data_IF_252849987851
#
_entry.id   IF_252849987851
#
_cell.length_a   1.000
_cell.length_b   1.000
_cell.length_c   1.000
_cell.angle_alpha   90.00
_cell.angle_beta   90.00
_cell.angle_gamma   90.00
#
_symmetry.space_group_name_H-M   'P 1'
#
loop_
_entity.id
_entity.type
_entity.pdbx_description
1 polymer ?
#
# COMPACT_ATOMS: atom_id res chain seq x y z
N UNK A 1 -29.95 23.62 -12.26
CA UNK A 1 -28.80 22.50 -13.12
C UNK A 1 -29.05 21.02 -11.66
N UNK A 2 -29.61 21.15 -11.21
CA UNK A 2 -29.90 19.79 -10.09
C UNK A 2 -31.10 18.88 -10.74
N UNK A 3 -31.91 20.03 -11.11
CA UNK A 3 -33.45 19.02 -12.05
C UNK A 3 -33.00 18.66 -12.80
N UNK A 4 -31.84 18.81 -13.94
CA UNK A 4 -31.71 17.71 -14.53
C UNK A 4 -30.84 16.48 -14.85
N UNK A 5 -30.29 16.56 -13.06
CA UNK A 5 -29.90 15.38 -12.91
C UNK A 5 -30.74 14.28 -12.89
N UNK A 6 -31.95 14.58 -11.60
CA UNK A 6 -32.78 13.59 -11.49
C UNK A 6 -32.75 12.34 -10.69
N UNK A 7 -33.60 11.80 -9.59
CA UNK A 7 -33.09 10.82 -9.26
C UNK A 7 -32.18 9.74 -9.77
N UNK A 8 -32.50 9.40 -10.84
CA UNK A 8 -31.25 8.42 -11.56
C UNK A 8 -29.87 8.46 -11.76
N UNK A 9 -29.57 9.87 -12.03
CA UNK A 9 -28.16 9.93 -11.84
C UNK A 9 -27.84 9.50 -10.57
N UNK A 10 -28.47 10.44 -9.10
CA UNK A 10 -27.85 10.42 -7.89
C UNK A 10 -27.96 8.31 -8.19
N UNK A 11 -28.88 7.86 -7.90
CA UNK A 11 -28.92 6.40 -8.17
C UNK A 11 -27.76 5.53 -8.44
N UNK A 12 -27.58 6.20 -9.69
CA UNK A 12 -26.19 5.52 -10.47
C UNK A 12 -24.56 6.00 -9.46
N UNK A 13 -24.70 7.12 -9.00
CA UNK A 13 -23.23 7.55 -8.30
C UNK A 13 -23.32 6.47 -7.14
N UNK A 14 -24.60 6.53 -6.47
CA UNK A 14 -24.83 5.99 -5.86
C UNK A 14 -24.38 3.85 -6.03
N UNK A 15 -25.08 3.74 -6.35
CA UNK A 15 -24.62 2.39 -7.21
C UNK A 15 -22.62 2.32 -7.69
N UNK A 16 -21.79 3.39 -8.60
CA UNK A 16 -20.72 3.26 -8.53
C UNK A 16 -19.75 3.40 -7.12
N UNK A 17 -20.41 4.16 -6.19
CA UNK A 17 -19.51 4.23 -5.04
C UNK A 17 -19.57 2.72 -4.59
N UNK A 18 -20.95 1.87 -4.08
CA UNK A 18 -20.92 0.68 -3.56
C UNK A 18 -19.78 -0.02 -4.71
N UNK A 19 -19.84 -0.21 -5.86
CA UNK A 19 -18.74 -0.95 -6.40
C UNK A 19 -17.26 -0.67 -6.06
N UNK A 20 -17.29 0.75 -5.98
CA UNK A 20 -15.91 0.76 -6.06
C UNK A 20 -15.58 0.26 -4.54
N UNK A 21 -16.19 0.36 -3.24
CA UNK A 21 -15.97 0.13 -2.09
C UNK A 21 -15.93 -1.64 -2.28
N UNK A 22 -16.82 -2.75 -2.76
CA UNK A 22 -16.78 -3.96 -2.93
C UNK A 22 -15.39 -4.49 -3.94
N UNK A 23 -15.07 -3.83 -4.92
CA UNK A 23 -14.12 -3.45 -5.54
C UNK A 23 -12.34 -3.09 -4.75
N UNK A 24 -12.32 -2.10 -3.48
CA UNK A 24 -11.50 -2.47 -2.90
C UNK A 24 -11.71 -3.59 -1.13
N UNK A 25 -12.94 -3.87 -1.38
CA UNK A 25 -12.55 -5.08 -0.39
C UNK A 25 -12.24 -6.40 -0.97
N UNK A 26 -12.34 -6.42 -1.80
CA UNK A 26 -11.82 -7.40 -2.92
C UNK A 26 -10.47 -7.29 -2.92
N UNK A 27 -9.78 -6.26 -2.96
CA UNK A 27 -8.46 -6.05 -3.08
C UNK A 27 -7.58 -6.10 -1.96
N UNK A 28 -8.40 -5.87 -0.86
CA UNK A 28 -7.83 -5.87 0.25
C UNK A 28 -7.70 -7.15 0.69
N UNK A 29 -8.64 -8.27 0.80
CA UNK A 29 -9.22 -9.50 1.29
C UNK A 29 -7.68 -10.19 0.19
N UNK A 30 -7.54 -10.00 -1.21
CA UNK A 30 -6.60 -10.75 -1.73
C UNK A 30 -4.76 -10.32 -1.31
N UNK A 31 -4.56 -8.80 -0.81
CA UNK A 31 -3.54 -8.69 -0.15
C UNK A 31 -3.43 -9.32 0.97
N UNK A 32 -4.40 -9.18 2.03
CA UNK A 32 -4.44 -10.06 3.21
C UNK A 32 -4.53 -11.43 3.40
N UNK A 33 -4.18 -12.41 1.93
CA UNK A 33 -4.19 -13.41 1.59
C UNK A 33 -2.50 -13.54 1.07
N UNK A 34 -2.43 -12.42 0.60
CA UNK A 34 -1.02 -12.84 0.35
C UNK A 34 0.41 -12.10 1.47
N UNK A 35 -0.27 -11.31 2.30
CA UNK A 35 0.54 -10.91 3.42
C UNK A 35 0.66 -12.50 4.40
N UNK A 36 -0.25 -13.42 4.45
CA UNK A 36 -0.05 -14.44 5.18
C UNK A 36 1.41 -15.49 5.27
N UNK A 37 1.54 -15.17 4.27
CA UNK A 37 2.57 -15.49 3.23
C UNK A 37 4.05 -15.22 3.45
N UNK A 38 3.85 -13.64 4.18
CA UNK A 38 5.11 -12.88 4.61
C UNK A 38 5.49 -12.57 5.45
N UNK A 39 7.24 -12.43 5.80
CA UNK A 39 7.69 -11.69 7.51
C UNK A 39 7.36 -10.45 6.88
N UNK A 40 6.78 -9.71 7.18
CA UNK A 40 6.06 -8.07 7.09
C UNK A 40 7.60 -7.20 7.24
N UNK A 41 8.31 -7.71 8.78
CA UNK A 41 9.77 -7.00 8.36
C UNK A 41 10.81 -7.06 7.54
N UNK A 42 10.57 -7.90 6.63
CA UNK A 42 11.80 -8.43 5.56
C UNK A 42 10.72 -9.00 4.12
N UNK A 43 10.54 -8.15 3.57
CA UNK A 43 9.82 -8.38 1.87
C UNK A 43 10.49 -8.83 0.65
N UNK A 44 10.39 -10.08 0.34
CA UNK A 44 10.69 -10.21 -0.86
C UNK A 44 10.70 -9.35 -2.01
N UNK A 45 11.51 -8.38 -2.68
CA UNK A 45 10.87 -7.54 -3.50
C UNK A 45 10.68 -8.36 -5.26
N UNK A 46 11.21 -9.28 -5.22
CA UNK A 46 11.16 -9.88 -6.63
C UNK A 46 9.18 -10.67 -6.72
N UNK A 47 9.09 -10.99 -5.15
CA UNK A 47 7.31 -12.16 -5.08
C UNK A 47 6.41 -10.02 -5.09
N UNK A 48 7.31 -9.48 -4.43
CA UNK A 48 6.22 -7.72 -4.46
C UNK A 48 6.32 -7.21 -6.01
N UNK A 49 7.38 -7.54 -6.74
CA UNK A 49 7.42 -7.01 -7.91
C UNK A 49 6.57 -7.50 -9.08
N UNK A 50 6.10 -9.23 -8.60
CA UNK A 50 5.30 -9.70 -9.74
C UNK A 50 3.74 -9.35 -9.29
N UNK A 51 3.56 -8.76 -8.14
CA UNK A 51 1.98 -8.45 -7.95
C UNK A 51 1.18 -7.50 -8.66
N UNK A 52 0.39 -7.29 -9.03
CA UNK A 52 -0.43 -6.51 -9.32
C UNK A 52 -0.33 -5.00 -8.37
N UNK A 53 0.24 -3.56 -8.95
CA UNK A 53 0.22 -2.90 -8.25
C UNK A 53 -0.80 -2.50 -6.77
N UNK A 54 -1.77 -2.78 -7.21
CA UNK A 54 -3.33 -2.73 -6.53
C UNK A 54 -2.84 -3.43 -4.96
N UNK A 55 -2.22 -4.72 -5.43
CA UNK A 55 -1.84 -5.51 -4.37
C UNK A 55 -0.26 -5.31 -3.62
N UNK A 56 0.37 -5.15 -4.23
CA UNK A 56 1.88 -4.90 -4.12
C UNK A 56 1.04 -3.24 -3.30
N UNK A 57 0.73 -2.29 -3.49
CA UNK A 57 1.18 -1.19 -2.13
C UNK A 57 0.02 -1.40 -1.25
N UNK A 58 -0.83 -2.39 -1.39
CA UNK A 58 -1.47 -2.22 0.14
C UNK A 58 -0.98 -3.46 0.80
N UNK A 59 0.30 -4.35 0.49
CA UNK A 59 1.31 -5.02 1.16
C UNK A 59 2.39 -3.80 2.28
N UNK A 60 2.57 -3.12 1.08
CA UNK A 60 3.46 -1.88 1.09
C UNK A 60 3.00 -1.60 2.61
N UNK A 61 1.67 -0.96 2.13
CA UNK A 61 1.10 -0.38 3.41
C UNK A 61 1.20 -0.68 5.07
N UNK A 62 0.73 -2.09 4.98
CA UNK A 62 0.17 -3.07 6.01
C UNK A 62 1.98 -3.28 6.29
N UNK A 63 2.71 -3.21 5.42
CA UNK A 63 3.96 -3.51 6.76
C UNK A 63 4.47 -2.16 7.22
N UNK A 64 4.73 -0.91 6.57
CA UNK A 64 4.70 -0.19 6.77
C UNK A 64 4.19 0.28 8.35
N UNK A 65 2.99 -0.16 8.40
CA UNK A 65 2.29 -0.02 9.85
C UNK A 65 2.63 -0.99 10.86
N UNK A 66 2.78 -2.51 10.93
CA UNK A 66 3.60 -2.94 11.16
C UNK A 66 4.75 -2.62 11.65
N UNK A 67 5.26 -1.70 11.09
CA UNK A 67 6.39 -1.66 11.54
C UNK A 67 6.36 -0.52 12.57
N UNK A 68 5.50 0.11 12.61
CA UNK A 68 5.44 0.86 13.76
C UNK A 68 4.87 2.67 13.60
N UNK A 69 4.12 2.82 12.32
CA UNK A 69 4.08 3.85 11.68
C UNK A 69 2.91 4.41 12.41
N UNK A 70 2.46 5.70 12.54
CA UNK A 70 1.42 5.68 13.40
C UNK A 70 -0.23 5.92 12.40
N UNK A 71 -0.98 5.42 12.71
CA UNK A 71 -2.25 5.25 12.09
C UNK A 71 -2.32 6.19 11.33
N UNK A 72 -2.50 6.26 10.02
CA UNK A 72 -3.24 7.41 9.30
C UNK A 72 -2.25 8.51 8.34
N UNK A 73 -0.95 7.96 9.17
CA UNK A 73 0.44 8.46 8.88
C UNK A 73 0.76 8.80 7.29
N UNK A 74 0.10 7.68 6.59
CA UNK A 74 1.12 6.87 5.52
C UNK A 74 0.15 7.90 4.13
N UNK A 75 1.29 8.48 3.38
CA UNK A 75 0.27 8.81 1.99
C UNK A 75 0.61 8.55 1.27
N UNK A 76 0.15 8.38 -0.01
CA UNK A 76 0.53 7.83 -1.41
C UNK A 76 1.81 8.12 -1.50
N UNK A 77 2.35 9.66 -1.81
CA UNK A 77 3.62 10.01 -1.45
C UNK A 77 4.85 8.84 -0.90
N UNK A 78 4.69 8.16 0.45
CA UNK A 78 5.24 7.71 1.11
C UNK A 78 5.26 6.28 0.20
N UNK A 79 3.98 5.73 -0.07
CA UNK A 79 3.64 4.49 -0.91
C UNK A 79 5.18 4.45 -1.98
N UNK A 80 4.66 5.36 -2.78
CA UNK A 80 5.31 5.51 -3.91
C UNK A 80 6.54 5.65 -3.96
N UNK A 81 7.67 5.99 -2.79
CA UNK A 81 8.81 6.22 -2.94
C UNK A 81 9.15 4.48 -2.19
N UNK A 82 8.48 4.06 -1.09
CA UNK A 82 8.97 2.82 -1.02
C UNK A 82 8.83 1.77 -1.78
N UNK A 83 7.71 1.78 -2.96
CA UNK A 83 7.22 1.03 -4.25
C UNK A 83 8.35 1.03 -4.86
N UNK A 84 9.46 2.76 -5.24
CA UNK A 84 10.72 2.88 -6.01
C UNK A 84 11.42 1.76 -5.69
N UNK A 85 12.11 1.64 -4.51
CA UNK A 85 12.64 0.40 -3.93
C UNK A 85 12.59 -0.51 -4.69
N UNK A 86 11.31 -1.15 -5.27
CA UNK A 86 11.11 -2.46 -5.96
C UNK A 86 11.33 -2.39 -7.58
N UNK A 87 10.20 -1.28 -7.82
CA UNK A 87 10.29 -1.10 -9.24
C UNK A 87 11.29 -0.27 -10.18
N UNK A 88 11.76 0.96 -9.52
CA UNK A 88 13.18 1.69 -9.62
C UNK A 88 14.10 1.58 -9.21
N UNK A 89 14.52 0.00 -8.67
CA UNK A 89 15.76 0.13 -7.72
C UNK A 89 17.12 0.36 -8.65
N UNK A 90 17.53 1.46 -8.07
CA UNK A 90 18.92 1.83 -8.89
C UNK A 90 20.46 1.97 -7.73
N UNK A 91 20.25 1.35 -6.17
CA UNK A 91 20.89 1.48 -5.52
C UNK A 91 20.79 3.04 -4.59
N UNK A 92 19.71 3.10 -4.25
CA UNK A 92 19.13 4.70 -3.78
C UNK A 92 18.90 3.59 -2.28
N UNK A 93 19.16 5.25 -1.49
CA UNK A 93 19.08 4.77 0.31
C UNK A 93 17.91 4.25 0.66
N UNK A 94 18.42 4.64 1.78
CA UNK A 94 16.55 3.77 2.58
C UNK A 94 15.38 5.29 2.72
N UNK A 95 14.12 4.77 2.55
CA UNK A 95 13.74 5.92 2.74
C UNK A 95 12.97 6.06 4.68
N UNK A 96 12.68 7.13 4.80
CA UNK A 96 12.50 7.29 5.98
C UNK A 96 11.10 7.47 6.01
N UNK A 97 9.97 7.48 7.24
CA UNK A 97 8.60 7.33 6.99
C UNK A 97 8.06 7.74 8.12
N UNK A 98 7.01 8.27 8.60
CA UNK A 98 6.25 8.65 10.16
C UNK A 98 6.91 7.96 11.28
N UNK A 99 7.15 7.94 12.24
CA UNK A 99 7.06 7.30 13.17
C UNK A 99 8.10 6.38 13.54
N UNK A 100 9.36 6.75 12.92
CA UNK A 100 11.02 6.40 12.85
C UNK A 100 11.33 5.21 12.05
N UNK A 101 9.85 4.98 11.08
CA UNK A 101 9.99 3.60 10.45
C UNK A 101 11.07 3.95 8.73
N UNK A 102 11.93 2.88 9.06
CA UNK A 102 12.52 3.34 7.88
C UNK A 102 12.61 1.84 7.25
N UNK A 103 12.67 2.25 5.59
CA UNK A 103 12.46 1.14 4.60
C UNK A 103 13.76 0.78 4.02
N UNK A 104 14.69 0.17 4.18
CA UNK A 104 15.75 -0.18 3.13
C UNK A 104 15.84 -1.16 2.28
N UNK A 105 16.42 -1.62 0.89
CA UNK A 105 16.13 -2.48 0.02
C UNK A 105 17.77 -3.20 0.33
N UNK A 106 17.74 -4.23 1.09
CA UNK A 106 18.92 -5.02 0.58
C UNK A 106 18.88 -6.35 0.52
N UNK A 107 20.15 -7.10 0.03
CA UNK A 107 20.06 -8.00 -1.19
C UNK A 107 18.82 -8.87 -1.62
N UNK A 108 18.19 -7.67 -2.20
CA UNK A 108 16.57 -8.24 -2.95
C UNK A 108 15.22 -8.14 -1.95
N UNK A 109 15.71 -8.12 -0.76
CA UNK A 109 14.49 -7.70 0.48
C UNK A 109 14.10 -6.29 0.75
N UNK A 110 12.97 -6.32 0.93
CA UNK A 110 13.00 -4.84 1.92
C UNK A 110 13.03 -4.81 3.70
N UNK A 111 13.57 -4.34 4.24
CA UNK A 111 13.91 -4.81 5.47
C UNK A 111 13.12 -2.53 5.99
N UNK A 112 11.97 -3.26 6.83
CA UNK A 112 11.29 -2.35 7.48
C UNK A 112 11.45 -2.41 9.21
N UNK A 113 12.18 -1.42 9.33
CA UNK A 113 12.32 -1.41 11.02
C UNK A 113 11.89 -0.37 11.42
N UNK A 114 11.61 -0.16 13.15
CA UNK A 114 11.21 1.37 13.71
C UNK A 114 12.61 1.87 14.20
N UNK A 115 12.74 3.08 14.22
CA UNK A 115 14.01 3.26 15.10
C UNK A 115 13.82 3.53 16.58
N UNK A 116 14.40 2.87 17.39
CA UNK A 116 13.71 2.88 18.89
C UNK A 116 15.08 4.24 19.43
N UNK A 117 14.51 4.61 20.63
CA UNK A 117 14.87 5.52 21.29
C UNK A 117 15.09 5.33 22.75
#
# INVERSE_FOLDING_TARGET
MEEKIGPGIAAALARSASILRDDADALDAIAGEEIKGCDLASLDCARLEALPRAIRTRVLRTAIYAAGAPSGSITWDHIQGVEGLITLWHGQGAVSLPGGVKVERISGRLSLLARLH
#
